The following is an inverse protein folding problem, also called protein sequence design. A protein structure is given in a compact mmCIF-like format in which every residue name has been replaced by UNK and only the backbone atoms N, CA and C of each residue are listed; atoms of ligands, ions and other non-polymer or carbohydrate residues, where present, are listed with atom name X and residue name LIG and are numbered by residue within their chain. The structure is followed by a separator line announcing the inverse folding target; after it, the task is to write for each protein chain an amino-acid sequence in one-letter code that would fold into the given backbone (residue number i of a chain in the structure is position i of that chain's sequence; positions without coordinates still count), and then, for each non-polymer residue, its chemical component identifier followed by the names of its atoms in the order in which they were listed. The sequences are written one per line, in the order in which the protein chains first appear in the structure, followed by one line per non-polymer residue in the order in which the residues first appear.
data_IF_200660260232
#
_entry.id   IF_200660260232
#
_cell.length_a   1.000
_cell.length_b   1.000
_cell.length_c   1.000
_cell.angle_alpha   90.00
_cell.angle_beta   90.00
_cell.angle_gamma   90.00
#
_symmetry.space_group_name_H-M   'P 1'
#
loop_
_entity.id
_entity.type
_entity.pdbx_description
1 polymer ?
#
# COMPACT_ATOMS: atom_id res chain seq x y z
N UNK A 1 -27.84 -56.79 43.43
CA UNK A 1 -26.38 -56.32 44.56
C UNK A 1 -25.54 -56.61 43.62
N UNK A 2 -24.58 -55.87 43.06
CA UNK A 2 -23.96 -56.55 41.84
C UNK A 2 -22.08 -56.24 42.58
N UNK A 3 -21.78 -56.72 42.35
CA UNK A 3 -20.44 -56.29 43.01
C UNK A 3 -19.63 -56.86 42.07
N UNK A 4 -19.41 -55.48 41.09
CA UNK A 4 -18.26 -55.64 39.83
C UNK A 4 -17.24 -55.05 40.56
N UNK A 5 -16.67 -55.66 40.98
CA UNK A 5 -15.19 -54.87 41.62
C UNK A 5 -14.33 -54.92 40.41
N UNK A 6 -14.12 -53.11 40.26
CA UNK A 6 -13.13 -52.69 39.40
C UNK A 6 -11.60 -52.80 39.62
N UNK A 7 -11.06 -53.63 39.11
CA UNK A 7 -9.76 -53.89 39.25
C UNK A 7 -9.17 -52.66 38.57
N UNK A 8 -8.45 -51.70 39.49
CA UNK A 8 -7.33 -51.04 39.19
C UNK A 8 -5.97 -52.12 39.15
N UNK A 9 -5.22 -52.38 37.89
CA UNK A 9 -4.07 -53.84 37.50
C UNK A 9 -3.93 -52.69 36.24
N UNK A 10 -2.48 -52.81 36.65
CA UNK A 10 -1.61 -52.32 34.81
C UNK A 10 -2.12 -53.70 34.28
N UNK A 11 -2.85 -53.53 32.95
CA UNK A 11 -2.75 -55.23 32.13
C UNK A 11 -1.72 -54.51 31.09
N UNK A 12 -0.43 -55.05 31.29
CA UNK A 12 0.61 -55.26 30.46
C UNK A 12 -0.08 -56.56 29.59
N UNK A 13 -0.50 -56.29 28.45
CA UNK A 13 -0.23 -57.10 27.39
C UNK A 13 -0.39 -56.53 25.87
N UNK A 14 1.03 -55.67 25.93
CA UNK A 14 1.37 -55.66 24.29
C UNK A 14 2.68 -55.60 23.70
N UNK A 15 2.53 -56.63 22.82
CA UNK A 15 3.45 -57.33 22.43
C UNK A 15 4.45 -56.53 21.23
N UNK A 16 5.77 -55.77 21.76
CA UNK A 16 6.55 -55.25 21.71
C UNK A 16 7.84 -55.67 21.11
N UNK A 17 7.88 -55.61 19.43
CA UNK A 17 9.12 -55.83 18.72
C UNK A 17 10.37 -55.50 19.08
N UNK A 18 11.21 -55.68 19.94
CA UNK A 18 12.87 -55.63 20.48
C UNK A 18 14.01 -55.89 19.48
N UNK A 19 14.77 -54.59 19.42
CA UNK A 19 16.29 -55.02 18.75
C UNK A 19 17.05 -56.39 19.31
N UNK A 20 17.52 -57.36 18.84
CA UNK A 20 18.07 -58.99 19.41
C UNK A 20 19.20 -58.51 20.18
N UNK A 21 19.68 -57.06 19.58
CA UNK A 21 21.47 -56.78 20.57
C UNK A 21 21.18 -56.31 21.66
N UNK A 22 20.09 -55.56 22.31
CA UNK A 22 19.62 -55.11 23.20
C UNK A 22 19.30 -55.72 24.54
N UNK A 23 19.13 -57.20 24.04
CA UNK A 23 18.21 -58.16 25.16
C UNK A 23 19.65 -58.91 25.54
N UNK A 24 20.66 -59.26 24.11
CA UNK A 24 21.92 -59.98 24.52
C UNK A 24 22.90 -58.79 25.67
N UNK A 25 22.63 -57.65 25.44
CA UNK A 25 23.78 -57.17 26.21
C UNK A 25 23.19 -56.32 27.65
N UNK A 26 21.80 -57.12 27.98
CA UNK A 26 21.38 -57.06 29.23
C UNK A 26 21.01 -55.82 30.19
N UNK A 27 20.62 -55.02 29.29
CA UNK A 27 20.33 -53.71 29.42
C UNK A 27 19.06 -53.61 29.58
N UNK A 28 18.10 -54.30 28.87
CA UNK A 28 16.51 -54.14 28.71
C UNK A 28 15.87 -55.20 29.15
N UNK A 29 16.05 -55.86 30.78
CA UNK A 29 15.90 -57.20 31.36
C UNK A 29 14.81 -56.71 32.19
N UNK A 30 14.71 -55.28 32.59
CA UNK A 30 13.59 -54.63 33.52
C UNK A 30 12.02 -53.44 32.92
N UNK A 31 10.96 -53.78 33.59
CA UNK A 31 10.31 -53.01 32.90
C UNK A 31 10.45 -51.68 33.46
N UNK A 32 11.16 -50.63 32.26
CA UNK A 32 10.98 -49.41 32.34
C UNK A 32 9.58 -48.64 32.22
N UNK A 33 9.38 -48.40 33.49
CA UNK A 33 8.03 -47.98 33.40
C UNK A 33 8.64 -46.16 32.95
N UNK A 34 7.82 -45.22 32.02
CA UNK A 34 8.08 -43.78 31.86
C UNK A 34 7.85 -43.40 33.12
N UNK A 35 8.70 -42.48 34.22
CA UNK A 35 8.73 -41.70 34.97
C UNK A 35 7.92 -40.64 35.16
N UNK A 36 6.55 -40.40 34.37
CA UNK A 36 5.92 -39.88 34.74
C UNK A 36 4.43 -40.15 35.48
N UNK A 37 4.59 -39.94 36.79
CA UNK A 37 3.49 -40.54 37.58
C UNK A 37 2.64 -39.33 38.30
N UNK A 38 2.60 -38.62 37.26
CA UNK A 38 1.43 -37.22 37.55
C UNK A 38 0.27 -38.00 37.25
N UNK A 39 -0.38 -38.46 36.52
CA UNK A 39 -1.41 -39.55 36.09
C UNK A 39 -2.44 -39.82 37.60
N UNK A 40 -1.41 -40.67 38.42
CA UNK A 40 -1.62 -41.13 39.66
C UNK A 40 -2.18 -40.26 40.93
N UNK A 41 -1.08 -39.05 40.65
CA UNK A 41 -1.41 -37.94 41.45
C UNK A 41 -2.46 -37.25 41.09
N UNK A 42 -2.96 -36.83 40.06
CA UNK A 42 -3.67 -36.45 39.56
C UNK A 42 -5.33 -37.01 39.58
N UNK A 43 -5.30 -38.62 39.02
CA UNK A 43 -6.61 -39.37 39.56
C UNK A 43 -6.68 -39.30 41.24
N UNK A 44 -5.96 -40.03 41.96
CA UNK A 44 -5.80 -39.28 43.86
C UNK A 44 -6.46 -37.93 43.90
N UNK A 45 -5.95 -37.04 43.24
CA UNK A 45 -6.31 -35.48 43.30
C UNK A 45 -7.84 -35.23 42.90
N UNK A 46 -8.14 -36.42 41.80
CA UNK A 46 -9.78 -36.18 41.61
C UNK A 46 -10.98 -37.05 42.53
N UNK A 47 -9.93 -38.20 43.12
CA UNK A 47 -10.43 -38.51 44.13
C UNK A 47 -10.59 -38.30 46.12
N UNK A 48 -10.26 -36.95 45.88
CA UNK A 48 -10.03 -36.48 47.14
C UNK A 48 -10.83 -36.79 48.01
N UNK A 49 -11.03 -37.31 48.88
CA UNK A 49 -12.27 -37.56 49.99
C UNK A 49 -10.63 -37.26 51.46
N UNK A 50 -10.85 -36.32 52.23
CA UNK A 50 -12.13 -35.19 52.23
C UNK A 50 -11.69 -34.08 51.27
N UNK A 51 -12.73 -33.12 50.70
CA UNK A 51 -12.44 -32.49 50.02
C UNK A 51 -11.70 -31.32 50.74
N UNK A 52 -10.10 -30.88 50.69
CA UNK A 52 -10.19 -29.58 51.13
C UNK A 52 -9.19 -28.54 49.90
N UNK A 53 -9.85 -27.76 49.66
CA UNK A 53 -9.48 -27.05 48.42
C UNK A 53 -8.73 -26.04 48.91
N UNK A 54 -8.11 -25.83 50.28
CA UNK A 54 -7.39 -24.86 50.78
C UNK A 54 -5.68 -25.65 50.15
N UNK A 55 -5.21 -26.73 50.32
CA UNK A 55 -4.06 -26.88 50.04
C UNK A 55 -3.94 -26.62 48.10
N UNK A 56 -4.92 -26.89 47.50
CA UNK A 56 -4.78 -26.30 46.05
C UNK A 56 -4.46 -25.40 45.91
N UNK A 57 -5.26 -24.36 46.52
CA UNK A 57 -5.03 -22.79 46.67
C UNK A 57 -3.96 -22.51 47.58
N UNK A 58 -3.10 -22.89 48.26
CA UNK A 58 -2.02 -22.38 49.16
C UNK A 58 -0.70 -22.65 47.51
N UNK A 59 -1.10 -23.08 46.77
CA UNK A 59 -0.23 -23.68 46.12
C UNK A 59 -0.01 -22.71 45.06
N UNK A 60 -1.04 -22.16 45.11
CA UNK A 60 -0.92 -20.54 43.43
C UNK A 60 -1.09 -19.50 44.46
N UNK A 61 -1.03 -19.09 45.98
CA UNK A 61 -0.42 -18.66 46.81
C UNK A 61 1.06 -18.22 47.01
N UNK A 62 1.92 -18.63 46.31
CA UNK A 62 3.17 -17.86 46.00
C UNK A 62 3.17 -16.61 46.08
N UNK A 63 3.79 -15.61 47.26
CA UNK A 63 4.19 -14.24 47.72
C UNK A 63 3.36 -13.65 46.97
N UNK A 64 2.04 -12.98 47.90
CA UNK A 64 1.99 -11.60 47.96
C UNK A 64 3.03 -10.79 48.28
N UNK A 65 3.85 -10.44 47.36
CA UNK A 65 4.82 -9.97 47.50
C UNK A 65 4.06 -8.90 46.32
N UNK A 66 4.53 -7.26 45.91
CA UNK A 66 3.99 -6.39 45.01
C UNK A 66 4.61 -6.31 44.27
N UNK A 67 5.24 -7.40 43.28
CA UNK A 67 6.37 -7.77 42.26
C UNK A 67 4.56 -7.78 41.17
N UNK A 68 4.66 -6.93 40.62
CA UNK A 68 4.02 -6.89 39.12
C UNK A 68 5.45 -7.80 38.27
N UNK A 69 5.61 -8.86 37.85
CA UNK A 69 6.53 -9.70 37.20
C UNK A 69 6.38 -8.83 36.07
N UNK A 70 7.81 -8.33 35.57
CA UNK A 70 8.10 -7.67 34.82
C UNK A 70 8.24 -8.54 33.90
N UNK A 71 7.76 -9.17 32.69
CA UNK A 71 8.74 -9.57 31.61
C UNK A 71 9.36 -9.03 31.49
N UNK A 72 10.88 -9.58 31.54
CA UNK A 72 12.09 -8.95 31.40
C UNK A 72 12.47 -9.03 29.84
N UNK A 73 11.45 -8.24 28.79
CA UNK A 73 11.63 -7.74 27.34
C UNK A 73 10.79 -7.12 27.19
N UNK A 74 10.35 -5.96 28.55
CA UNK A 74 9.71 -4.51 27.99
C UNK A 74 10.62 -3.72 27.82
N UNK A 75 11.41 -3.84 26.54
CA UNK A 75 12.06 -2.41 26.30
C UNK A 75 11.14 -1.61 25.68
N UNK A 76 11.20 -0.13 26.08
CA UNK A 76 10.27 0.96 26.00
C UNK A 76 10.62 0.98 24.45
N UNK A 77 11.26 0.51 23.80
CA UNK A 77 11.42 1.24 22.21
C UNK A 77 10.61 0.26 21.16
N UNK A 78 10.49 -0.90 21.53
CA UNK A 78 9.85 -1.99 20.67
C UNK A 78 8.26 -1.00 20.26
N UNK A 79 8.50 -1.30 18.57
CA UNK A 79 7.02 -0.76 18.10
C UNK A 79 6.08 -2.10 18.47
N UNK A 80 5.10 -1.41 19.65
CA UNK A 80 3.73 -2.44 19.97
C UNK A 80 2.95 -3.28 18.28
N UNK A 81 3.28 -5.00 18.52
CA UNK A 81 2.62 -5.39 17.37
C UNK A 81 1.22 -5.09 17.78
N UNK A 82 0.19 -5.18 16.09
CA UNK A 82 -0.72 -5.35 16.68
C UNK A 82 -1.50 -6.05 17.05
N UNK A 83 -0.96 -7.46 16.88
CA UNK A 83 -1.23 -8.70 17.28
C UNK A 83 -1.06 -9.27 19.28
N UNK A 84 -0.51 -8.36 19.61
CA UNK A 84 -0.57 -8.48 21.23
C UNK A 84 -1.37 -7.56 22.17
N UNK A 85 -2.94 -7.84 21.75
CA UNK A 85 -3.62 -7.06 22.54
C UNK A 85 -3.24 -6.41 23.67
N UNK A 86 -3.22 -7.84 24.61
CA UNK A 86 -2.54 -7.61 25.80
C UNK A 86 -1.52 -6.45 26.33
N UNK A 87 -0.35 -6.64 25.34
CA UNK A 87 0.45 -5.27 25.65
C UNK A 87 -0.21 -3.75 25.54
N UNK A 88 -0.94 -4.13 24.72
CA UNK A 88 -1.61 -2.80 24.21
C UNK A 88 -3.18 -2.17 25.33
N UNK A 89 -3.68 -3.33 25.80
CA UNK A 89 -4.57 -2.90 26.93
C UNK A 89 -4.03 -2.62 27.54
N UNK A 90 -2.71 -2.88 28.76
CA UNK A 90 -1.91 -2.55 29.55
C UNK A 90 -1.41 -1.10 29.16
N UNK A 91 -0.93 -1.07 28.46
CA UNK A 91 -0.91 0.53 28.27
C UNK A 91 -1.54 1.79 28.06
N UNK A 92 -2.99 0.86 27.50
CA UNK A 92 -3.98 1.70 27.50
C UNK A 92 -4.87 2.22 29.18
N UNK A 93 -4.82 0.74 30.48
CA UNK A 93 -5.04 0.83 31.50
C UNK A 93 -3.98 1.91 31.93
N UNK A 94 -2.79 1.88 31.90
CA UNK A 94 -1.93 2.93 32.32
C UNK A 94 -1.74 4.33 31.93
N UNK A 95 -2.63 4.82 30.68
CA UNK A 95 -2.75 6.16 30.08
C UNK A 95 -3.87 6.70 30.24
N UNK A 96 -4.85 5.41 30.94
CA UNK A 96 -6.45 6.24 31.54
C UNK A 96 -6.38 5.74 32.87
N UNK A 97 -6.79 7.88 33.08
CA UNK A 97 -6.82 7.69 34.76
C UNK A 97 -8.40 6.88 35.05
N UNK A 98 -9.22 7.09 34.28
CA UNK A 98 -10.73 6.38 34.38
C UNK A 98 -10.78 5.06 33.74
N UNK A 99 -10.67 3.88 33.81
CA UNK A 99 -10.85 2.01 33.29
C UNK A 99 -12.81 2.18 32.61
N UNK A 100 -13.77 2.94 33.36
CA UNK A 100 -14.67 3.05 33.79
C UNK A 100 -15.31 3.81 32.46
N UNK A 101 -14.77 4.87 31.81
CA UNK A 101 -15.07 5.87 31.09
C UNK A 101 -15.74 4.89 29.42
N UNK A 102 -16.62 5.78 29.31
CA UNK A 102 -16.92 5.06 28.17
C UNK A 102 -16.71 4.87 27.22
N UNK A 103 -15.60 6.26 26.44
CA UNK A 103 -14.37 6.52 25.84
C UNK A 103 -13.55 4.67 25.90
N UNK A 104 -12.87 4.86 27.18
CA UNK A 104 -12.13 3.96 27.58
C UNK A 104 -12.70 2.39 27.38
N UNK A 105 -13.98 2.32 27.54
CA UNK A 105 -14.08 0.62 27.29
C UNK A 105 -14.58 0.38 25.76
N UNK A 106 -14.48 1.62 25.02
CA UNK A 106 -14.89 1.45 23.90
C UNK A 106 -13.49 1.24 22.79
N UNK A 107 -12.77 2.09 23.41
CA UNK A 107 -11.31 1.54 22.89
C UNK A 107 -10.20 0.12 23.44
N UNK A 108 -11.32 -0.59 24.27
CA UNK A 108 -11.10 -1.69 24.57
C UNK A 108 -11.43 -2.80 23.97
N UNK A 109 -12.70 -2.32 23.70
CA UNK A 109 -13.72 -3.32 22.53
C UNK A 109 -12.52 -3.44 21.08
N UNK A 110 -12.41 -1.80 20.27
CA UNK A 110 -12.05 -2.03 19.28
C UNK A 110 -10.56 -2.84 19.19
N UNK A 111 -9.32 -2.27 20.12
CA UNK A 111 -8.45 -3.61 20.13
C UNK A 111 -8.67 -4.64 20.13
N UNK A 112 -9.43 -5.20 20.95
CA UNK A 112 -9.71 -6.73 21.34
C UNK A 112 -10.45 -7.31 19.77
N UNK A 113 -11.32 -6.17 18.96
CA UNK A 113 -12.11 -6.88 17.83
C UNK A 113 -10.70 -6.96 16.54
N UNK A 114 -10.09 -5.85 17.40
CA UNK A 114 -8.88 -5.67 15.60
C UNK A 114 -8.03 -7.25 15.91
N UNK A 115 -7.83 -7.27 17.33
CA UNK A 115 -6.44 -8.45 17.39
C UNK A 115 -7.13 -9.39 16.94
N UNK A 116 -8.31 -9.95 17.29
CA UNK A 116 -9.05 -11.07 17.14
C UNK A 116 -9.26 -11.56 15.28
N UNK A 117 -9.72 -10.36 14.59
CA UNK A 117 -9.53 -9.93 13.10
C UNK A 117 -8.09 -10.04 12.56
N UNK A 118 -6.94 -9.83 13.19
CA UNK A 118 -5.94 -9.56 12.93
C UNK A 118 -5.24 -11.15 13.05
N UNK A 119 -5.51 -12.06 14.08
CA UNK A 119 -5.48 -13.46 13.80
C UNK A 119 -6.08 -14.52 12.89
N UNK A 120 -7.27 -14.16 12.56
CA UNK A 120 -8.04 -14.82 11.54
C UNK A 120 -7.16 -15.26 10.51
N UNK A 121 -7.29 -13.75 9.80
CA UNK A 121 -6.41 -12.81 8.81
C UNK A 121 -5.00 -13.52 8.52
N UNK A 122 -4.37 -13.46 9.94
CA UNK A 122 -2.97 -14.55 9.67
C UNK A 122 -3.35 -16.04 9.88
N UNK A 123 -3.94 -16.61 10.39
CA UNK A 123 -4.54 -18.23 9.90
C UNK A 123 -4.80 -18.11 8.96
N UNK A 124 -5.88 -17.06 8.06
CA UNK A 124 -6.16 -17.41 6.64
C UNK A 124 -4.88 -17.28 5.47
N UNK A 125 -4.15 -16.90 6.08
CA UNK A 125 -2.72 -15.90 5.08
C UNK A 125 -1.94 -17.56 5.53
N UNK A 126 -1.80 -18.05 6.61
CA UNK A 126 -1.15 -19.53 6.49
C UNK A 126 -1.63 -20.29 5.63
N UNK A 127 -3.18 -20.89 5.86
CA UNK A 127 -3.55 -22.08 5.13
C UNK A 127 -3.64 -21.45 3.41
N UNK A 128 -4.21 -20.73 3.20
CA UNK A 128 -3.56 -19.45 1.91
C UNK A 128 -2.13 -20.46 1.09
N UNK A 129 -0.89 -20.32 2.16
CA UNK A 129 0.04 -20.44 1.97
C UNK A 129 0.21 -21.85 1.61
N UNK A 130 -0.16 -22.55 2.50
CA UNK A 130 -0.20 -24.45 2.79
C UNK A 130 -0.95 -24.76 1.46
N UNK A 131 -2.26 -24.81 1.40
CA UNK A 131 -3.16 -24.54 0.00
C UNK A 131 -2.39 -24.33 -1.00
N UNK A 132 -1.28 -23.61 -1.56
CA UNK A 132 -0.73 -23.07 -2.73
C UNK A 132 0.73 -23.98 -2.91
N UNK A 133 0.89 -24.08 -1.37
CA UNK A 133 2.24 -25.28 -1.40
C UNK A 133 1.92 -26.79 -2.19
N UNK A 134 0.54 -27.15 -1.14
CA UNK A 134 0.13 -28.40 -1.65
C UNK A 134 -0.27 -28.25 -2.77
N UNK A 135 -0.79 -27.43 -3.42
CA UNK A 135 -1.43 -27.64 -4.99
C UNK A 135 -0.27 -27.08 -5.93
N UNK A 136 0.84 -26.51 -5.66
CA UNK A 136 2.02 -26.57 -6.33
C UNK A 136 2.71 -28.10 -6.12
N UNK A 137 2.53 -28.98 -5.00
CA UNK A 137 3.02 -29.87 -4.94
C UNK A 137 2.41 -31.25 -5.71
N UNK A 138 0.79 -30.90 -5.82
CA UNK A 138 -0.01 -31.90 -6.60
C UNK A 138 0.30 -31.33 -8.19
N UNK A 139 0.65 -30.42 -8.75
CA UNK A 139 0.72 -30.23 -9.91
C UNK A 139 2.29 -31.00 -10.17
N UNK A 140 3.26 -30.68 -9.18
CA UNK A 140 4.97 -31.88 -9.58
C UNK A 140 4.44 -32.81 -9.90
N UNK A 141 3.86 -33.95 -8.72
CA UNK A 141 3.34 -35.04 -8.90
C UNK A 141 2.25 -35.34 -10.38
N UNK A 142 1.79 -34.39 -11.03
CA UNK A 142 0.94 -34.46 -11.96
C UNK A 142 1.80 -34.20 -13.48
N UNK A 143 2.92 -33.73 -13.46
CA UNK A 143 3.89 -33.59 -14.65
C UNK A 143 4.69 -35.01 -15.13
N UNK A 144 4.41 -35.92 -15.72
CA UNK A 144 4.98 -36.99 -16.10
C UNK A 144 6.25 -36.73 -16.86
N UNK A 145 7.31 -37.81 -16.83
CA UNK A 145 8.52 -37.62 -16.81
C UNK A 145 8.84 -37.55 -18.21
N UNK A 146 9.34 -36.53 -18.74
CA UNK A 146 9.82 -36.67 -20.61
C UNK A 146 11.01 -37.76 -20.58
N UNK A 147 10.89 -39.39 -20.84
CA UNK A 147 11.62 -40.07 -20.84
C UNK A 147 11.27 -40.15 -22.57
N UNK A 148 12.77 -40.15 -23.19
CA UNK A 148 12.66 -40.15 -24.89
C UNK A 148 13.22 -41.34 -25.04
N UNK A 149 12.49 -42.32 -26.33
CA UNK A 149 12.64 -43.30 -26.43
C UNK A 149 13.71 -43.67 -27.30
N UNK A 150 14.11 -45.16 -27.00
CA UNK A 150 15.74 -45.46 -27.75
C UNK A 150 15.35 -45.30 -28.85
N UNK A 151 16.79 -45.39 -30.23
CA UNK A 151 16.43 -44.53 -31.34
C UNK A 151 16.01 -45.91 -32.20
N UNK A 152 15.86 -47.33 -31.55
CA UNK A 152 15.76 -48.28 -31.90
C UNK A 152 14.06 -48.83 -31.40
N UNK A 153 13.35 -47.97 -31.64
CA UNK A 153 12.04 -48.11 -30.53
C UNK A 153 11.08 -49.04 -31.33
N UNK A 154 10.78 -50.03 -30.96
CA UNK A 154 9.78 -51.36 -31.78
C UNK A 154 8.57 -51.07 -31.56
N UNK A 155 7.79 -50.08 -31.53
CA UNK A 155 6.65 -49.69 -30.66
C UNK A 155 5.62 -50.44 -29.35
N UNK A 156 6.63 -51.31 -28.66
CA UNK A 156 6.54 -52.15 -27.69
C UNK A 156 6.54 -51.76 -26.55
N UNK A 157 6.62 -51.93 -24.87
CA UNK A 157 6.53 -51.22 -23.73
C UNK A 157 8.21 -51.38 -23.45
N UNK A 158 8.55 -50.04 -23.03
CA UNK A 158 10.07 -49.85 -22.61
C UNK A 158 10.28 -49.91 -20.92
N UNK A 159 10.92 -50.51 -20.60
CA UNK A 159 11.61 -50.63 -19.52
C UNK A 159 12.86 -49.70 -19.31
N UNK A 160 12.67 -48.55 -18.45
CA UNK A 160 13.67 -47.72 -17.70
C UNK A 160 14.81 -47.76 -16.59
N UNK A 161 15.71 -47.93 -16.98
CA UNK A 161 16.63 -47.91 -15.74
C UNK A 161 16.56 -47.07 -15.01
N UNK A 162 17.15 -47.08 -13.57
CA UNK A 162 17.20 -45.92 -12.85
C UNK A 162 17.72 -44.92 -13.44
N UNK A 163 19.01 -45.05 -13.66
CA UNK A 163 19.77 -43.89 -14.20
C UNK A 163 19.34 -43.04 -15.64
N UNK A 164 18.36 -43.51 -16.41
CA UNK A 164 17.55 -42.91 -17.27
C UNK A 164 16.38 -41.97 -17.04
N UNK A 165 16.18 -42.60 -15.86
CA UNK A 165 15.08 -41.83 -14.94
C UNK A 165 15.76 -40.53 -14.33
N UNK A 166 16.89 -40.38 -13.46
CA UNK A 166 17.98 -39.81 -13.13
C UNK A 166 18.26 -38.46 -14.18
N UNK A 167 18.29 -38.80 -15.26
CA UNK A 167 18.76 -38.42 -16.38
C UNK A 167 17.67 -37.25 -17.20
N UNK A 168 16.96 -37.87 -17.13
CA UNK A 168 15.19 -36.94 -17.38
C UNK A 168 14.78 -36.45 -16.57
N UNK A 169 14.72 -36.27 -15.28
CA UNK A 169 14.85 -35.42 -13.92
C UNK A 169 15.61 -34.25 -14.60
N UNK A 170 16.77 -34.81 -14.18
CA UNK A 170 17.79 -33.42 -14.38
C UNK A 170 17.30 -32.45 -15.44
N UNK A 171 16.88 -33.13 -16.87
CA UNK A 171 17.02 -32.41 -18.03
C UNK A 171 15.21 -31.47 -18.18
N UNK A 172 14.46 -32.03 -16.80
CA UNK A 172 13.42 -31.75 -16.57
C UNK A 172 13.93 -30.11 -15.97
N UNK A 173 14.60 -30.74 -14.46
CA UNK A 173 14.89 -29.19 -13.77
C UNK A 173 15.85 -28.44 -14.41
N UNK A 174 16.83 -28.50 -15.42
CA UNK A 174 17.19 -27.24 -15.67
C UNK A 174 16.31 -26.83 -17.19
N UNK A 175 15.16 -27.58 -17.79
CA UNK A 175 14.17 -27.10 -18.58
C UNK A 175 12.97 -25.50 -17.38
N UNK A 176 12.70 -26.30 -16.72
CA UNK A 176 12.00 -25.31 -15.09
C UNK A 176 13.05 -24.29 -14.77
N UNK A 177 14.58 -24.67 -14.85
CA UNK A 177 15.10 -23.47 -13.95
C UNK A 177 15.05 -22.11 -15.27
N UNK A 178 15.59 -22.69 -16.50
CA UNK A 178 15.63 -21.91 -17.76
C UNK A 178 14.25 -21.12 -18.01
N UNK A 179 13.26 -21.65 -17.75
CA UNK A 179 11.76 -21.17 -17.78
C UNK A 179 11.79 -19.75 -16.85
N UNK A 180 11.71 -20.58 -15.34
CA UNK A 180 12.01 -19.21 -14.22
C UNK A 180 13.19 -18.59 -14.36
N UNK A 181 14.12 -18.38 -15.00
CA UNK A 181 14.68 -16.98 -15.18
C UNK A 181 14.14 -16.50 -16.19
N UNK A 182 13.98 -17.06 -17.65
CA UNK A 182 13.26 -16.37 -18.57
C UNK A 182 11.88 -15.41 -18.22
N UNK A 183 10.93 -15.99 -16.67
CA UNK A 183 9.77 -15.24 -16.71
C UNK A 183 10.58 -14.24 -15.08
N UNK A 184 11.43 -14.79 -14.58
CA UNK A 184 12.37 -13.83 -13.86
C UNK A 184 12.76 -12.22 -14.23
N UNK A 185 13.55 -12.35 -15.99
CA UNK A 185 13.97 -11.53 -16.73
C UNK A 185 12.79 -10.86 -17.29
N UNK A 186 11.57 -11.22 -17.96
CA UNK A 186 10.49 -10.55 -18.30
C UNK A 186 9.76 -9.86 -17.31
N UNK A 187 9.88 -10.30 -15.71
CA UNK A 187 9.14 -9.69 -14.60
C UNK A 187 10.42 -8.31 -14.54
N UNK A 188 11.38 -8.58 -14.43
CA UNK A 188 12.29 -7.18 -14.20
C UNK A 188 12.24 -6.18 -15.45
N UNK A 189 12.15 -6.69 -16.85
CA UNK A 189 11.89 -5.97 -17.83
C UNK A 189 10.74 -5.17 -17.84
N UNK A 190 9.58 -5.49 -17.23
CA UNK A 190 8.12 -5.01 -17.26
C UNK A 190 8.40 -3.98 -15.92
N UNK A 191 8.94 -4.06 -14.68
CA UNK A 191 9.44 -3.13 -13.63
C UNK A 191 9.98 -2.35 -14.45
N UNK A 192 11.47 -2.69 -15.17
CA UNK A 192 12.27 -1.41 -15.71
C UNK A 192 11.48 -0.11 -16.69
N UNK A 193 10.25 -0.83 -17.46
CA UNK A 193 9.69 -0.64 -18.39
C UNK A 193 8.52 0.76 -17.44
N UNK A 194 8.05 0.11 -16.82
CA UNK A 194 7.15 0.71 -16.17
C UNK A 194 8.00 2.35 -14.92
N UNK A 195 9.34 1.85 -15.00
CA UNK A 195 10.05 2.88 -13.75
C UNK A 195 9.58 4.16 -15.27
N UNK A 196 10.64 3.62 -16.51
CA UNK A 196 11.34 4.65 -17.33
C UNK A 196 9.83 5.34 -18.33
N UNK A 197 8.34 4.78 -18.01
CA UNK A 197 7.01 5.59 -18.12
C UNK A 197 6.72 6.08 -17.26
N UNK A 198 7.38 6.23 -16.06
CA UNK A 198 7.27 7.00 -14.88
C UNK A 198 8.50 7.92 -15.02
N UNK A 199 9.63 7.72 -15.43
CA UNK A 199 10.54 8.99 -15.41
C UNK A 199 10.15 9.63 -16.51
N UNK A 200 9.45 9.62 -17.57
CA UNK A 200 10.00 10.27 -18.56
C UNK A 200 8.33 11.22 -18.75
N UNK A 201 7.05 10.51 -17.82
CA UNK A 201 5.91 11.45 -17.35
C UNK A 201 6.37 12.41 -16.33
N UNK A 202 7.01 12.19 -15.44
CA UNK A 202 8.09 13.35 -14.85
C UNK A 202 8.49 14.25 -15.22
N UNK A 203 9.43 14.28 -16.33
CA UNK A 203 10.02 14.77 -17.07
C UNK A 203 9.12 15.81 -18.05
N UNK A 204 8.20 15.49 -18.49
CA UNK A 204 7.28 15.83 -19.06
C UNK A 204 6.93 17.11 -18.60
N UNK A 205 6.62 16.69 -17.54
CA UNK A 205 5.46 17.90 -16.20
C UNK A 205 6.57 18.53 -16.08
N UNK A 206 7.86 18.34 -15.14
CA UNK A 206 8.92 19.56 -14.95
C UNK A 206 8.95 20.57 -16.43
N UNK A 207 9.25 19.92 -17.87
CA UNK A 207 9.24 20.74 -19.32
C UNK A 207 7.72 21.55 -19.19
N UNK A 208 6.66 20.95 -18.58
CA UNK A 208 5.11 21.66 -18.93
C UNK A 208 5.44 22.61 -17.79
N UNK A 209 5.73 22.86 -16.71
CA UNK A 209 6.03 24.00 -15.52
C UNK A 209 7.17 24.50 -16.32
N UNK A 210 8.24 24.55 -16.34
CA UNK A 210 9.39 25.45 -16.83
C UNK A 210 8.86 26.37 -17.82
N UNK A 211 7.81 25.67 -18.70
CA UNK A 211 6.73 26.50 -20.17
C UNK A 211 6.14 27.39 -19.46
N UNK A 212 5.17 27.25 -18.81
CA UNK A 212 4.44 28.19 -17.84
C UNK A 212 5.48 29.53 -17.29
N UNK A 213 6.20 28.54 -16.10
CA UNK A 213 7.29 29.60 -15.62
C UNK A 213 8.01 30.92 -16.87
N UNK A 214 8.41 30.35 -17.50
CA UNK A 214 8.84 30.78 -18.56
C UNK A 214 8.14 32.19 -19.40
N UNK A 215 6.83 31.42 -19.35
CA UNK A 215 5.67 32.65 -20.03
C UNK A 215 5.22 33.54 -19.09
N UNK A 216 5.11 33.40 -17.80
CA UNK A 216 4.44 34.41 -16.77
C UNK A 216 5.90 35.28 -16.66
N UNK A 217 6.77 35.22 -16.44
CA UNK A 217 8.32 35.50 -16.10
C UNK A 217 8.31 36.75 -17.87
N UNK A 218 8.27 36.66 -19.27
CA UNK A 218 7.87 36.99 -19.80
C UNK A 218 6.78 38.11 -20.29
N UNK A 219 5.32 37.80 -19.49
CA UNK A 219 4.24 38.34 -19.88
C UNK A 219 4.52 39.42 -18.26
N UNK A 220 5.11 39.24 -17.52
CA UNK A 220 5.48 40.03 -16.02
C UNK A 220 6.68 40.98 -16.37
N UNK A 221 7.77 40.58 -17.56
CA UNK A 221 8.84 41.61 -18.30
C UNK A 221 8.04 42.57 -19.48
N UNK A 222 6.73 42.04 -20.01
CA UNK A 222 6.27 42.51 -21.42
C UNK A 222 5.27 43.51 -20.26
N UNK A 223 4.59 43.42 -19.16
CA UNK A 223 3.77 44.16 -18.80
C UNK A 223 4.66 45.61 -17.90
N UNK A 224 5.83 45.42 -17.15
CA UNK A 224 6.48 46.14 -16.89
C UNK A 224 7.18 46.80 -17.32
N UNK A 225 7.61 46.61 -19.19
CA UNK A 225 7.82 47.25 -20.17
C UNK A 225 6.70 48.23 -20.56
N UNK A 226 5.64 47.61 -20.46
CA UNK A 226 4.18 49.09 -20.78
C UNK A 226 3.97 50.02 -19.86
N UNK A 227 4.22 49.37 -18.47
CA UNK A 227 4.05 50.55 -17.64
C UNK A 227 5.07 51.46 -17.38
N UNK A 228 6.58 51.33 -17.78
CA UNK A 228 7.34 52.29 -17.95
C UNK A 228 7.31 53.29 -19.11
N UNK A 229 6.69 52.40 -20.53
CA UNK A 229 6.07 53.41 -21.79
C UNK A 229 4.77 54.41 -21.27
N UNK A 230 4.35 53.67 -20.55
CA UNK A 230 3.00 54.96 -19.95
C UNK A 230 3.49 56.59 -19.43
N UNK A 231 4.69 55.81 -18.06
CA UNK A 231 5.49 56.53 -17.44
C UNK A 231 5.80 57.87 -18.25
N UNK A 232 6.70 57.27 -18.98
CA UNK A 232 7.22 57.91 -19.96
C UNK A 232 6.51 58.77 -21.14
N UNK A 233 5.38 58.32 -21.66
CA UNK A 233 4.46 59.14 -22.31
C UNK A 233 3.38 60.38 -21.52
N UNK A 234 3.40 60.02 -20.01
CA UNK A 234 2.80 60.83 -18.77
C UNK A 234 4.33 62.00 -18.31
N UNK A 235 5.42 61.66 -18.73
CA UNK A 235 6.67 62.31 -18.10
C UNK A 235 6.14 63.64 -19.34
N UNK A 236 6.66 63.06 -20.55
CA UNK A 236 6.80 63.78 -21.97
C UNK A 236 5.52 64.76 -21.79
N UNK A 237 4.20 64.36 -21.36
CA UNK A 237 3.14 65.68 -21.49
C UNK A 237 3.01 66.31 -20.65
N UNK A 238 3.48 66.00 -19.52
CA UNK A 238 3.62 66.94 -17.97
C UNK A 238 5.00 67.99 -18.81
N UNK A 239 5.97 67.48 -18.91
CA UNK A 239 7.02 68.44 -19.62
C UNK A 239 6.77 69.34 -20.88
N UNK A 240 5.54 69.15 -21.59
CA UNK A 240 5.25 69.54 -22.58
C UNK A 240 4.47 70.70 -21.83
N UNK A 241 3.27 70.64 -20.74
CA UNK A 241 2.19 71.15 -19.95
C UNK A 241 2.97 72.11 -19.11
N UNK A 242 4.62 72.36 -18.48
CA UNK A 242 5.29 73.06 -17.99
C UNK A 242 5.70 73.96 -18.63
N UNK A 243 6.59 73.13 -19.93
CA UNK A 243 6.47 74.20 -21.03
C UNK A 243 5.96 75.29 -21.12
N UNK A 244 4.59 74.98 -22.14
CA UNK A 244 3.62 75.84 -22.23
C UNK A 244 3.14 76.83 -21.25
N UNK A 245 3.42 76.28 -19.69
CA UNK A 245 3.06 77.60 -18.69
C UNK A 245 4.04 78.03 -18.46
N UNK A 246 5.70 77.57 -18.54
CA UNK A 246 6.88 78.72 -18.53
C UNK A 246 6.46 79.90 -19.66
N UNK A 247 5.98 79.57 -21.05
CA UNK A 247 6.10 80.42 -21.82
C UNK A 247 4.53 81.27 -21.97
N UNK A 248 3.70 80.74 -21.13
CA UNK A 248 2.57 81.80 -20.76
C UNK A 248 2.69 82.70 -19.84
N UNK A 249 3.66 82.07 -18.73
CA UNK A 249 4.49 82.96 -17.40
C UNK A 249 5.18 83.95 -17.68
N UNK A 250 6.05 84.16 -18.95
CA UNK A 250 6.89 84.53 -19.42
C UNK A 250 5.98 86.12 -20.54
N UNK A 251 5.02 85.83 -20.97
CA UNK A 251 3.87 86.26 -21.93
C UNK A 251 3.09 87.23 -20.56
N UNK A 252 2.88 86.85 -19.42
CA UNK A 252 1.85 87.36 -18.52
C UNK A 252 2.50 88.76 -17.90
N UNK A 253 3.56 89.85 -18.61
CA UNK A 253 3.55 91.04 -18.51
C UNK A 253 3.06 92.19 -19.72
N UNK A 254 1.79 91.74 -19.88
CA UNK A 254 1.20 92.73 -20.87
C UNK A 254 -0.63 92.29 -21.14
N UNK A 255 -1.26 93.44 -20.47
CA UNK A 255 -2.43 93.99 -21.08
C UNK A 255 -3.73 93.09 -22.20
N UNK A 256 -4.26 92.96 -22.56
CA UNK A 256 -5.68 93.54 -22.07
C UNK A 256 -7.14 92.78 -23.42
N UNK A 257 -8.33 93.14 -22.45
CA UNK A 257 -9.82 93.84 -23.47
C UNK A 257 -9.83 92.38 -24.20
N UNK A 258 -11.54 92.19 -24.84
CA UNK A 258 -12.78 92.14 -24.51
C UNK A 258 -13.30 91.43 -25.55
N UNK A 259 -15.13 90.90 -24.76
CA UNK A 259 -15.49 90.20 -25.43
C UNK A 259 -16.63 90.22 -26.98
N UNK A 260 -17.01 89.38 -27.72
CA UNK A 260 -18.08 89.43 -28.32
C UNK A 260 -18.89 87.67 -28.62
N UNK A 261 -20.05 88.04 -28.66
CA UNK A 261 -21.13 87.19 -28.76
C UNK A 261 -21.57 87.43 -30.46
N UNK A 262 -21.85 86.07 -31.08
CA UNK A 262 -22.73 86.18 -31.74
C UNK A 262 -23.57 84.52 -31.87
N UNK A 263 -24.86 84.77 -31.79
CA UNK A 263 -26.12 83.30 -31.96
C UNK A 263 -26.97 82.56 -33.38
N UNK A 264 -26.40 81.05 -33.27
CA UNK A 264 -27.61 81.11 -34.18
C UNK A 264 -28.56 81.10 -35.27
N UNK A 265 -28.76 80.46 -36.52
CA UNK A 265 -30.02 79.82 -36.69
C UNK A 265 -29.82 78.94 -37.73
N UNK A 266 -29.48 77.35 -37.43
CA UNK A 266 -30.68 76.08 -37.73
C UNK A 266 -30.66 75.60 -39.16
N UNK A 267 -30.69 74.46 -39.57
CA UNK A 267 -32.00 73.46 -40.26
C UNK A 267 -30.86 73.28 -41.60
N UNK A 268 -30.60 71.95 -41.57
CA UNK A 268 -30.40 71.37 -42.81
C UNK A 268 -30.79 69.92 -42.44
N UNK A 269 -30.54 68.50 -43.15
CA UNK A 269 -31.10 67.29 -42.77
C UNK A 269 -30.95 66.66 -44.16
N UNK A 270 -29.72 65.76 -44.01
CA UNK A 270 -29.58 64.77 -45.25
C UNK A 270 -28.71 63.72 -44.80
N UNK A 271 -29.02 62.23 -44.17
CA UNK A 271 -29.23 60.74 -45.06
C UNK A 271 -27.84 60.83 -45.07
N UNK A 272 -27.39 59.65 -44.09
CA UNK A 272 -27.07 58.49 -44.83
C UNK A 272 -26.21 57.26 -44.04
N UNK A 273 -26.35 56.85 -43.25
CA UNK A 273 -26.13 55.58 -42.74
C UNK A 273 -26.07 54.38 -44.17
N UNK A 274 -25.13 53.73 -44.30
CA UNK A 274 -25.33 52.45 -44.83
C UNK A 274 -24.50 51.29 -44.66
N UNK A 275 -24.71 50.30 -44.12
CA UNK A 275 -23.81 49.14 -43.21
C UNK A 275 -23.30 48.88 -44.55
N UNK A 276 -22.27 48.70 -44.53
CA UNK A 276 -21.39 47.45 -44.97
C UNK A 276 -21.11 46.00 -44.69
N UNK A 277 -21.90 45.59 -44.88
CA UNK A 277 -22.34 43.69 -44.99
C UNK A 277 -21.41 43.48 -45.75
N UNK A 278 -20.20 42.47 -45.00
CA UNK A 278 -19.38 41.59 -45.44
C UNK A 278 -19.77 40.75 -46.68
N UNK A 279 -19.28 40.73 -47.93
CA UNK A 279 -20.18 39.71 -49.00
C UNK A 279 -19.29 38.29 -48.10
N UNK A 280 -19.89 37.29 -48.69
CA UNK A 280 -19.59 35.78 -48.54
C UNK A 280 -18.81 35.12 -49.51
N UNK A 281 -17.40 34.62 -49.44
CA UNK A 281 -16.59 33.93 -49.77
C UNK A 281 -17.24 33.15 -50.36
N UNK A 282 -17.50 32.79 -51.81
CA UNK A 282 -18.28 31.87 -53.00
C UNK A 282 -16.98 31.06 -53.40
N UNK A 283 -17.35 29.64 -53.78
CA UNK A 283 -15.99 28.71 -54.15
C UNK A 283 -16.90 28.92 -55.90
N UNK A 284 -15.80 28.73 -56.51
CA UNK A 284 -15.46 28.66 -58.17
C UNK A 284 -17.24 28.15 -58.48
N UNK A 285 -17.79 26.77 -58.09
CA UNK A 285 -18.86 26.34 -58.38
C UNK A 285 -20.57 27.19 -57.84
N UNK A 286 -19.96 28.50 -56.77
CA UNK A 286 -21.21 28.97 -56.48
C UNK A 286 -21.71 28.53 -55.08
N UNK A 287 -20.84 28.16 -54.27
CA UNK A 287 -21.67 27.33 -53.24
C UNK A 287 -20.86 28.26 -52.05
N UNK A 288 -21.41 28.48 -51.09
CA UNK A 288 -21.49 29.07 -49.61
C UNK A 288 -20.28 28.73 -48.79
N UNK A 289 -18.97 29.18 -48.02
CA UNK A 289 -18.11 28.67 -47.20
C UNK A 289 -18.32 28.63 -45.95
N UNK A 290 -18.83 28.11 -45.34
CA UNK A 290 -18.80 27.96 -43.79
C UNK A 290 -17.97 27.78 -43.09
N UNK A 291 -17.13 29.04 -42.03
CA UNK A 291 -16.20 28.39 -41.03
C UNK A 291 -16.48 27.68 -40.28
N UNK A 292 -15.50 26.94 -39.49
CA UNK A 292 -15.97 25.78 -38.49
C UNK A 292 -15.71 26.34 -36.79
N UNK A 293 -17.58 26.13 -36.42
CA UNK A 293 -17.87 26.50 -34.85
C UNK A 293 -16.39 26.00 -34.04
N UNK A 294 -15.87 26.45 -33.44
CA UNK A 294 -14.72 26.52 -32.66
C UNK A 294 -15.87 26.56 -31.10
N UNK A 295 -15.78 25.29 -30.40
CA UNK A 295 -16.37 24.84 -29.70
C UNK A 295 -15.73 25.50 -28.39
N UNK A 296 -16.33 26.81 -28.03
CA UNK A 296 -15.90 27.56 -26.93
C UNK A 296 -15.80 26.17 -25.54
N UNK A 297 -15.06 26.16 -24.63
CA UNK A 297 -15.21 25.44 -23.86
C UNK A 297 -14.82 27.20 -22.70
#
# INVERSE_FOLDING_TARGET
MDEKGFLIGVLSKMKRVFFKSGYEEGKLKHIVQDGNREWITTIACICISPFNPSVILKRFKTAQGDDFRPNSSASSSSVLSASDWRKIERLLRQAVDDIYDANAKKLSRTIHTISAKNQLLQHENDNLREALANEKKHRKRGKALLLEPPTNYNRGAVFWSPTKVAQARQRQEQKDLQEEALQHQKSEANKLRERQKLAKAQLLEEARLKRVAAKEERDRLAAEKALQREEDKMAKQLEKQLQSDIKLSQKGKRQSLKPTKAIETVVADENRHVVEEAVPKLTRKGRPIQPPKNLLT
#
